data_IF_062819727652
#
_entry.id   IF_062819727652
#
_cell.length_a   1.000
_cell.length_b   1.000
_cell.length_c   1.000
_cell.angle_alpha   90.00
_cell.angle_beta   90.00
_cell.angle_gamma   90.00
#
_symmetry.space_group_name_H-M   'P 1'
#
loop_
_entity.id
_entity.type
_entity.pdbx_description
1 polymer ?
#
# COMPACT_ATOMS: atom_id res chain seq x y z
N UNK A 1 -3.72 -22.51 1.06
CA UNK A 1 -3.15 -22.33 2.11
C UNK A 1 -2.03 -21.53 2.14
N UNK A 2 -0.77 -21.69 1.63
CA UNK A 2 0.52 -20.71 1.44
C UNK A 2 0.33 -19.39 1.92
N UNK A 3 -0.93 -18.76 0.81
CA UNK A 3 -1.22 -17.67 0.33
C UNK A 3 -1.46 -16.75 1.64
N UNK A 4 -2.54 -17.39 2.63
CA UNK A 4 -2.84 -16.75 4.16
C UNK A 4 -1.52 -17.00 5.16
N UNK A 5 -1.04 -17.56 5.22
CA UNK A 5 0.08 -17.56 5.88
C UNK A 5 1.32 -16.64 5.42
N UNK A 6 1.55 -16.32 4.19
CA UNK A 6 2.54 -15.39 3.85
C UNK A 6 2.10 -14.21 3.64
N UNK A 7 0.50 -13.94 3.71
CA UNK A 7 0.59 -12.08 3.62
C UNK A 7 -0.32 -12.15 5.28
N UNK A 8 -0.49 -12.90 6.07
CA UNK A 8 -1.31 -12.68 7.07
C UNK A 8 -2.59 -12.21 6.94
N UNK A 9 -3.26 -12.33 5.90
CA UNK A 9 -5.01 -12.10 5.61
C UNK A 9 -5.25 -14.08 5.94
N UNK A 10 -6.80 -13.17 6.80
CA UNK A 10 -7.06 -14.70 6.98
C UNK A 10 -8.23 -15.51 5.53
N UNK A 11 -8.05 -16.90 5.36
CA UNK A 11 -8.00 -17.33 4.50
C UNK A 11 -8.94 -17.39 3.67
N UNK A 12 -10.59 -16.95 4.85
CA UNK A 12 -11.87 -16.77 4.75
C UNK A 12 -11.81 -15.52 4.02
N UNK A 13 -11.01 -14.25 4.40
CA UNK A 13 -10.90 -13.11 3.76
C UNK A 13 -10.43 -13.36 2.23
N UNK A 14 -9.66 -14.25 1.66
CA UNK A 14 -9.03 -13.79 0.47
C UNK A 14 -10.07 -14.76 -0.30
N UNK A 15 -10.83 -15.90 0.11
CA UNK A 15 -12.02 -16.64 -0.45
C UNK A 15 -12.94 -16.13 -0.99
N UNK A 16 -13.36 -14.79 0.10
CA UNK A 16 -14.38 -13.71 -0.11
C UNK A 16 -14.23 -13.21 -1.23
N UNK A 17 -12.64 -12.27 -1.31
CA UNK A 17 -12.08 -11.30 -2.34
C UNK A 17 -12.41 -12.21 -3.62
N UNK A 18 -11.75 -13.46 -3.52
CA UNK A 18 -11.59 -14.49 -4.71
C UNK A 18 -12.47 -14.33 -6.03
N UNK A 19 -13.90 -14.55 -4.33
CA UNK A 19 -15.54 -14.90 -5.09
C UNK A 19 -16.04 -13.74 -5.67
N UNK A 20 -15.74 -12.15 -5.31
CA UNK A 20 -16.56 -11.00 -5.50
C UNK A 20 -17.10 -11.01 -4.45
N UNK A 21 -17.09 -11.56 -3.85
CA UNK A 21 -17.97 -11.31 -2.18
C UNK A 21 -17.67 -10.32 -1.29
N UNK A 22 -16.50 -9.87 -1.40
CA UNK A 22 -15.69 -9.04 -0.77
C UNK A 22 -14.38 -7.82 -1.17
N UNK A 23 -14.90 -6.50 -1.46
CA UNK A 23 -13.81 -5.70 -2.05
C UNK A 23 -12.65 -5.78 -1.11
N UNK A 24 -11.27 -5.69 -1.34
CA UNK A 24 -10.29 -5.29 -0.26
C UNK A 24 -10.23 -4.57 -0.08
N UNK A 25 -9.80 -4.12 1.43
CA UNK A 25 -8.88 -2.28 1.10
C UNK A 25 -8.14 -2.35 0.97
N UNK A 26 -6.81 -0.97 0.07
CA UNK A 26 -6.03 -0.70 0.05
C UNK A 26 -5.31 -1.37 0.47
N UNK A 27 -4.92 -1.73 1.92
CA UNK A 27 -3.79 -2.28 2.67
C UNK A 27 -3.78 -3.75 2.84
N UNK A 28 -4.93 -4.53 2.40
CA UNK A 28 -5.14 -5.55 2.20
C UNK A 28 -4.48 -6.47 1.03
N UNK A 29 -4.97 -5.60 -0.19
CA UNK A 29 -4.45 -5.86 -1.63
C UNK A 29 -2.92 -6.03 -1.70
N UNK A 30 -2.13 -4.56 -0.93
CA UNK A 30 -1.20 -4.31 -0.78
C UNK A 30 0.33 -5.38 -0.16
N UNK A 31 -0.84 -5.86 0.81
CA UNK A 31 -0.04 -6.69 1.69
C UNK A 31 -0.32 -8.33 0.54
N UNK A 32 -1.53 -8.44 -0.36
CA UNK A 32 -1.63 -9.59 -1.08
C UNK A 32 -0.68 -9.54 -1.94
N UNK A 33 -0.32 -8.51 -2.91
CA UNK A 33 0.24 -8.25 -3.89
C UNK A 33 1.93 -8.44 -3.56
N UNK A 34 2.60 -7.59 -2.14
CA UNK A 34 3.57 -7.78 -1.94
C UNK A 34 3.94 -9.15 -1.86
N UNK A 35 3.34 -10.38 -0.74
CA UNK A 35 3.64 -11.31 -0.40
C UNK A 35 3.20 -12.68 -1.36
N UNK A 36 3.26 -11.93 -3.11
CA UNK A 36 2.86 -12.95 -4.37
C UNK A 36 4.57 -12.42 -4.90
N UNK A 37 5.09 -11.69 -4.51
CA UNK A 37 6.53 -11.00 -4.89
C UNK A 37 6.15 -9.80 -5.64
N UNK A 38 4.82 -8.99 -5.92
CA UNK A 38 4.93 -7.68 -6.54
C UNK A 38 5.77 -6.36 -6.51
N UNK A 39 6.11 -5.64 -6.96
CA UNK A 39 6.14 -4.23 -6.80
C UNK A 39 4.82 -3.63 -6.92
N UNK A 40 5.04 -2.62 -5.67
CA UNK A 40 3.74 -2.25 -5.53
C UNK A 40 3.97 -0.42 -5.57
N UNK A 41 3.78 0.25 -6.61
CA UNK A 41 3.81 1.72 -7.05
C UNK A 41 2.87 2.63 -7.36
N UNK A 42 2.81 3.65 -6.62
CA UNK A 42 2.18 4.68 -7.18
C UNK A 42 2.54 5.31 -8.53
N UNK A 43 1.83 5.50 -9.07
CA UNK A 43 2.36 6.66 -11.01
C UNK A 43 1.46 7.69 -10.94
N UNK A 44 2.15 8.91 -10.76
CA UNK A 44 1.69 10.13 -11.00
C UNK A 44 2.38 10.74 -12.23
N UNK A 45 1.51 10.37 -13.76
CA UNK A 45 1.95 10.48 -14.86
C UNK A 45 3.37 9.75 -15.03
N UNK A 46 4.75 10.46 -15.45
CA UNK A 46 6.06 9.61 -15.22
C UNK A 46 6.58 9.80 -13.86
N UNK A 47 5.95 10.08 -12.88
CA UNK A 47 6.64 9.78 -11.78
C UNK A 47 6.34 8.36 -11.26
N UNK A 48 7.47 7.53 -10.81
CA UNK A 48 6.96 6.62 -10.15
C UNK A 48 7.28 6.63 -8.30
N UNK A 49 6.89 6.17 -7.61
CA UNK A 49 6.74 6.23 -6.23
C UNK A 49 6.49 5.11 -5.27
N UNK A 50 7.70 4.49 -4.77
CA UNK A 50 7.31 3.14 -4.28
C UNK A 50 6.81 2.97 -3.20
N UNK A 51 6.08 1.95 -2.78
CA UNK A 51 5.50 2.33 -1.55
C UNK A 51 6.48 1.22 -0.52
N UNK A 52 5.94 1.64 0.84
CA UNK A 52 7.11 0.67 1.74
C UNK A 52 6.73 -0.56 1.72
N UNK A 53 7.51 -1.52 1.95
CA UNK A 53 7.12 -3.04 2.15
C UNK A 53 6.48 -2.91 3.11
N UNK A 54 5.34 -4.12 3.51
CA UNK A 54 4.67 -4.26 4.86
C UNK A 54 5.50 -4.18 6.26
N UNK A 55 4.75 -3.52 7.22
CA UNK A 55 5.01 -3.63 8.19
C UNK A 55 6.08 -4.51 9.29
N UNK A 56 5.74 -5.68 8.62
CA UNK A 56 6.35 -7.02 9.00
C UNK A 56 7.80 -7.23 8.87
N UNK A 57 7.96 -6.22 8.12
CA UNK A 57 9.56 -6.36 7.10
C UNK A 57 10.24 -5.62 7.61
N UNK A 58 9.77 -5.27 8.79
CA UNK A 58 11.60 -4.46 9.74
C UNK A 58 12.13 -5.08 10.31
N UNK A 59 13.40 -5.72 9.58
CA UNK A 59 14.52 -6.35 10.40
C UNK A 59 14.66 -5.57 11.71
N UNK A 60 15.05 -5.93 12.71
CA UNK A 60 15.06 -5.12 13.81
C UNK A 60 16.97 -4.67 14.27
N UNK A 61 17.06 -4.42 12.97
CA UNK A 61 18.71 -3.49 12.68
C UNK A 61 18.84 -2.38 11.61
N UNK A 62 19.12 -1.65 12.18
CA UNK A 62 19.58 -0.50 11.43
C UNK A 62 19.79 -0.23 9.86
N UNK A 63 18.76 -0.65 9.11
CA UNK A 63 19.19 0.20 7.88
C UNK A 63 18.55 1.59 8.31
N UNK A 64 19.36 2.29 7.79
CA UNK A 64 19.30 3.79 7.74
C UNK A 64 17.76 3.85 6.87
N UNK A 65 16.81 4.75 7.61
CA UNK A 65 15.93 5.51 6.36
C UNK A 65 16.69 5.85 5.95
N UNK A 66 16.30 5.13 4.30
CA UNK A 66 16.56 6.50 3.37
C UNK A 66 16.22 7.75 3.63
N UNK A 67 17.20 9.25 3.91
CA UNK A 67 17.22 9.75 4.43
C UNK A 67 15.77 10.30 3.92
N UNK A 68 14.77 10.30 4.31
CA UNK A 68 12.95 11.38 3.65
C UNK A 68 14.52 12.92 3.10
N UNK A 69 14.93 12.76 2.05
CA UNK A 69 15.96 13.53 1.91
C UNK A 69 15.50 15.38 2.62
N UNK A 70 15.30 15.38 3.64
CA UNK A 70 14.67 17.09 4.14
C UNK A 70 14.77 18.08 3.45
N UNK A 71 14.53 17.64 1.83
CA UNK A 71 14.65 18.61 1.03
C UNK A 71 13.03 18.21 -0.26
N UNK A 72 12.06 17.46 0.53
CA UNK A 72 10.71 17.14 -0.02
C UNK A 72 10.32 18.24 -0.39
N UNK A 73 10.54 19.53 -0.70
CA UNK A 73 9.94 20.70 -0.42
C UNK A 73 8.63 20.68 -0.31
N UNK A 74 7.94 21.55 0.35
CA UNK A 74 6.86 21.72 1.28
C UNK A 74 5.28 21.36 0.16
N UNK A 75 5.72 22.14 -1.18
CA UNK A 75 5.16 21.65 -2.45
C UNK A 75 4.82 19.83 -2.47
N UNK A 76 5.82 19.10 -2.73
CA UNK A 76 5.86 18.00 -2.59
C UNK A 76 4.86 16.94 -1.35
N UNK A 77 5.36 17.65 -0.64
CA UNK A 77 4.47 17.31 1.22
C UNK A 77 2.70 18.09 0.94
N UNK A 78 2.56 19.18 0.07
CA UNK A 78 1.31 19.50 0.04
C UNK A 78 0.57 18.58 -1.16
N UNK A 79 1.29 18.31 -2.06
CA UNK A 79 0.71 17.39 -3.15
C UNK A 79 0.18 16.07 -2.73
N UNK A 80 1.27 15.11 -1.75
CA UNK A 80 0.37 14.35 -1.20
C UNK A 80 -0.52 14.05 -0.32
N UNK A 81 -0.31 15.35 0.45
CA UNK A 81 -1.68 15.17 1.32
C UNK A 81 -2.87 15.52 0.36
N UNK A 82 -2.83 16.30 -0.68
CA UNK A 82 -4.14 16.70 -1.60
C UNK A 82 -4.56 15.45 -1.95
N UNK A 83 -3.60 14.77 -3.05
CA UNK A 83 -3.62 13.81 -2.88
C UNK A 83 -4.27 12.48 -2.50
N UNK A 84 -4.02 12.61 -1.14
CA UNK A 84 -4.61 11.41 0.10
C UNK A 84 -5.90 11.67 0.12
N UNK A 85 -6.77 13.54 0.38
CA UNK A 85 -7.46 13.72 0.42
C UNK A 85 -8.29 13.79 -0.56
N UNK A 86 -8.02 13.65 -2.09
CA UNK A 86 -9.14 13.36 -3.43
C UNK A 86 -9.69 11.78 -3.29
N UNK A 87 -8.64 10.92 -2.80
CA UNK A 87 -8.91 9.64 -2.99
C UNK A 87 -9.79 9.35 -1.72
N UNK A 88 -9.79 9.77 -0.71
CA UNK A 88 -10.23 9.84 0.70
C UNK A 88 -11.78 9.89 -0.47
N UNK A 89 -11.85 11.42 -0.47
CA UNK A 89 -13.53 11.79 -1.00
C UNK A 89 -14.34 10.94 -2.78
N UNK A 90 -13.24 10.67 -3.21
CA UNK A 90 -13.11 9.79 -3.91
C UNK A 90 -14.21 8.31 -4.04
N UNK A 91 -13.35 7.92 -2.77
CA UNK A 91 -13.90 6.40 -2.00
C UNK A 91 -15.35 6.99 -1.10
N UNK A 92 -15.66 7.98 -0.86
CA UNK A 92 -16.92 8.29 -0.39
C UNK A 92 -17.87 8.56 -1.03
N UNK A 93 -17.75 9.34 -2.30
CA UNK A 93 -18.85 9.46 -3.54
C UNK A 93 -19.15 8.19 -4.12
N UNK A 94 -19.16 6.80 -3.58
CA UNK A 94 -19.16 5.54 -4.22
C UNK A 94 -20.52 5.02 -3.27
N UNK A 95 -20.51 5.37 -2.27
CA UNK A 95 -21.57 5.27 -1.40
C UNK A 95 -22.89 6.31 -2.05
#
# INVERSE_FOLDING_TARGET
MQLAEISGVEQTNISAIETGRRQPSASTLHQLLMSCGYEVVARAGDKIIPLPASPDDLPGDVAESPAVTADTDDRTRALMFAALVDLAAAMQRQD
#
